data_IF_665164601237
#
_entry.id   IF_665164601237
#
_cell.length_a   1.000
_cell.length_b   1.000
_cell.length_c   1.000
_cell.angle_alpha   90.00
_cell.angle_beta   90.00
_cell.angle_gamma   90.00
#
_symmetry.space_group_name_H-M   'P 1'
#
loop_
_entity.id
_entity.type
_entity.pdbx_description
1 polymer ?
#
# COMPACT_ATOMS: atom_id res chain seq x y z
N UNK A 1 20.70 -29.21 -7.58
CA UNK A 1 19.81 -27.88 -7.54
C UNK A 1 19.19 -27.15 -6.58
N UNK A 2 19.89 -25.88 -6.16
CA UNK A 2 18.67 -25.14 -5.44
C UNK A 2 17.68 -25.79 -4.97
N UNK A 3 16.82 -25.60 -3.72
CA UNK A 3 15.61 -25.30 -3.63
C UNK A 3 14.81 -24.01 -3.83
N UNK A 4 13.37 -24.47 -3.80
CA UNK A 4 12.79 -23.14 -4.12
C UNK A 4 12.60 -22.06 -3.05
N UNK A 5 12.72 -20.72 -2.59
CA UNK A 5 12.12 -19.62 -2.28
C UNK A 5 10.63 -19.33 -2.16
N UNK A 6 10.13 -19.06 -1.05
CA UNK A 6 8.85 -18.63 -1.16
C UNK A 6 8.73 -17.16 -0.65
N UNK A 7 8.28 -16.16 -1.47
CA UNK A 7 8.05 -14.47 -1.03
C UNK A 7 6.81 -14.60 -1.18
N UNK A 8 6.06 -14.27 0.68
CA UNK A 8 4.80 -13.56 0.93
C UNK A 8 4.77 -12.11 1.11
N UNK A 9 4.10 -11.81 -0.44
CA UNK A 9 3.44 -10.59 -0.63
C UNK A 9 4.37 -9.58 -2.08
N UNK A 10 3.18 -9.36 -2.76
CA UNK A 10 3.88 -9.04 -4.19
C UNK A 10 3.90 -7.33 -3.93
N UNK A 11 4.53 -6.94 -2.87
CA UNK A 11 4.85 -5.05 -2.89
C UNK A 11 6.07 -4.93 -3.23
N UNK A 12 6.65 -3.56 -3.36
CA UNK A 12 8.43 -3.25 -3.69
C UNK A 12 9.18 -4.20 -2.70
N UNK A 13 9.13 -4.54 -1.64
CA UNK A 13 9.68 -5.53 -1.05
C UNK A 13 10.03 -6.46 -1.54
N UNK A 14 8.44 -7.21 -1.19
CA UNK A 14 8.88 -8.66 -2.33
C UNK A 14 8.88 -8.77 -3.74
N UNK A 15 8.59 -7.56 -4.41
CA UNK A 15 9.10 -7.88 -5.92
C UNK A 15 10.47 -7.73 -5.76
N UNK A 16 10.95 -6.98 -5.22
CA UNK A 16 12.64 -6.71 -5.06
C UNK A 16 13.23 -8.00 -4.36
N UNK A 17 12.70 -8.60 -3.47
CA UNK A 17 13.48 -10.02 -2.95
C UNK A 17 13.53 -10.87 -4.30
N UNK A 18 12.05 -11.35 -4.49
CA UNK A 18 12.26 -11.81 -5.65
C UNK A 18 13.25 -11.94 -6.99
N UNK A 19 13.37 -10.94 -7.69
CA UNK A 19 14.42 -10.30 -8.22
C UNK A 19 15.39 -10.69 -8.20
N UNK A 20 16.12 -10.34 -6.94
CA UNK A 20 17.33 -10.24 -6.38
C UNK A 20 18.21 -12.18 -5.75
N UNK A 21 16.45 -12.85 -5.68
CA UNK A 21 16.54 -14.48 -5.33
C UNK A 21 17.03 -15.32 -7.31
N UNK A 22 15.83 -14.93 -7.64
CA UNK A 22 15.91 -14.82 -9.41
C UNK A 22 16.69 -15.07 -10.32
N UNK A 23 17.56 -13.42 -9.82
CA UNK A 23 18.61 -13.18 -10.42
C UNK A 23 19.88 -14.11 -9.90
N UNK A 24 20.15 -14.63 -9.11
CA UNK A 24 20.97 -15.47 -8.33
C UNK A 24 20.85 -17.11 -9.22
N UNK A 25 19.86 -17.66 -9.59
CA UNK A 25 19.40 -18.85 -10.19
C UNK A 25 18.41 -19.63 -9.36
N UNK A 26 17.75 -18.60 -8.36
CA UNK A 26 17.11 -19.33 -7.06
C UNK A 26 16.02 -19.70 -8.17
N UNK A 27 14.72 -20.93 -7.54
CA UNK A 27 13.37 -20.64 -8.29
C UNK A 27 12.79 -20.09 -6.81
N UNK A 28 11.86 -19.42 -7.54
CA UNK A 28 10.91 -18.41 -6.65
C UNK A 28 9.35 -18.60 -6.93
N UNK A 29 8.66 -18.98 -5.38
CA UNK A 29 7.07 -18.48 -5.65
C UNK A 29 6.59 -17.57 -5.13
N UNK A 30 6.38 -16.49 -6.22
CA UNK A 30 5.78 -15.18 -5.17
C UNK A 30 4.53 -15.18 -5.17
N UNK A 31 3.89 -15.21 -3.83
CA UNK A 31 2.44 -15.35 -3.55
C UNK A 31 1.83 -14.16 -3.05
N UNK A 32 0.72 -13.13 -3.87
CA UNK A 32 0.20 -12.47 -3.97
C UNK A 32 -1.18 -12.17 -3.34
N UNK A 33 -1.98 -11.98 -2.24
CA UNK A 33 -3.52 -11.99 -2.16
C UNK A 33 -4.31 -11.33 -2.78
N UNK A 34 -3.72 -9.92 -3.64
CA UNK A 34 -4.93 -9.39 -4.34
C UNK A 34 -4.63 -10.03 -5.94
N UNK A 35 -5.64 -9.32 -6.52
CA UNK A 35 -5.11 -10.17 -8.02
C UNK A 35 -4.21 -9.39 -9.12
N UNK A 36 -3.14 -8.18 -8.17
CA UNK A 36 -2.02 -7.73 -9.34
C UNK A 36 -1.48 -7.60 -8.23
N UNK A 37 0.01 -7.80 -8.49
CA UNK A 37 1.60 -7.16 -7.67
C UNK A 37 1.47 -5.64 -7.71
N UNK A 38 2.22 -5.55 -7.14
CA UNK A 38 2.69 -3.79 -6.79
C UNK A 38 2.21 -3.29 -5.59
N UNK A 39 0.93 -3.58 -5.04
CA UNK A 39 0.79 -3.16 -3.57
C UNK A 39 0.57 -1.34 -3.42
N UNK A 40 1.02 -1.03 -1.92
CA UNK A 40 0.32 -0.24 -1.81
C UNK A 40 1.47 1.02 -2.72
N UNK A 41 2.76 1.30 -3.27
CA UNK A 41 3.15 1.69 -3.71
C UNK A 41 3.09 1.74 -5.09
N UNK A 42 1.82 1.43 -5.55
CA UNK A 42 0.58 1.41 -6.84
C UNK A 42 -0.41 2.03 -6.50
N UNK A 43 -0.83 2.79 -5.48
CA UNK A 43 -1.68 3.89 -4.81
C UNK A 43 -1.20 5.43 -4.72
N UNK A 44 0.51 5.48 -4.59
CA UNK A 44 0.86 6.43 -4.40
C UNK A 44 1.02 7.31 -5.62
N UNK A 45 1.16 8.27 -6.07
CA UNK A 45 1.41 9.19 -6.76
C UNK A 45 3.12 9.60 -7.27
N UNK A 46 3.67 10.08 -6.28
CA UNK A 46 5.26 10.33 -6.67
C UNK A 46 5.60 9.99 -5.20
N UNK A 47 7.14 9.61 -5.66
CA UNK A 47 8.03 9.41 -4.43
C UNK A 47 8.57 10.59 -3.70
N UNK A 48 8.95 10.33 -2.73
CA UNK A 48 10.01 11.70 -1.82
C UNK A 48 11.16 10.68 -1.82
N UNK A 49 12.48 11.40 -1.58
CA UNK A 49 12.46 13.05 -1.84
C UNK A 49 12.21 13.68 -3.10
N UNK A 50 12.60 12.44 -4.21
CA UNK A 50 13.32 12.96 -5.73
C UNK A 50 11.75 13.71 -6.36
N UNK A 51 10.57 13.27 -5.98
CA UNK A 51 9.08 13.83 -6.70
C UNK A 51 9.47 12.61 -7.94
N UNK A 52 9.72 11.82 -8.16
CA UNK A 52 9.33 10.27 -9.35
C UNK A 52 8.59 9.84 -9.54
N UNK A 53 7.45 9.55 -10.70
CA UNK A 53 6.30 8.86 -10.38
C UNK A 53 6.76 7.81 -10.05
N UNK A 54 5.43 7.06 -9.35
CA UNK A 54 5.71 5.94 -8.30
C UNK A 54 5.68 4.13 -9.40
N UNK A 55 4.56 4.51 -10.31
CA UNK A 55 3.88 3.86 -11.31
C UNK A 55 5.03 3.58 -11.97
N UNK A 56 5.84 4.50 -12.55
CA UNK A 56 6.52 4.81 -13.72
C UNK A 56 8.21 3.75 -13.20
N UNK A 57 8.79 4.01 -11.70
CA UNK A 57 9.46 2.74 -10.81
C UNK A 57 9.23 1.66 -10.91
N UNK A 58 7.69 1.30 -10.59
CA UNK A 58 7.51 0.06 -10.16
C UNK A 58 7.38 -0.69 -11.12
N UNK A 59 6.25 -0.31 -12.11
CA UNK A 59 5.77 -0.90 -13.31
C UNK A 59 6.97 -1.88 -14.15
N UNK A 60 8.24 -1.67 -14.51
CA UNK A 60 9.17 -2.27 -15.17
C UNK A 60 9.36 -3.56 -14.49
N UNK A 61 9.50 -3.20 -12.63
CA UNK A 61 10.09 -4.07 -12.15
C UNK A 61 8.98 -5.27 -11.79
N UNK A 62 7.31 -4.83 -11.88
CA UNK A 62 6.43 -6.15 -12.07
C UNK A 62 6.54 -6.46 -13.15
N UNK A 63 6.98 -5.69 -13.98
CA UNK A 63 7.05 -6.68 -15.55
C UNK A 63 8.01 -7.91 -15.79
N UNK A 64 9.22 -7.07 -15.01
CA UNK A 64 10.24 -8.46 -14.90
C UNK A 64 9.94 -9.63 -13.91
N UNK A 65 9.42 -9.28 -13.32
CA UNK A 65 8.91 -10.21 -12.14
C UNK A 65 8.17 -11.05 -12.86
N UNK A 66 6.94 -10.89 -13.82
CA UNK A 66 6.14 -11.94 -14.37
C UNK A 66 6.94 -12.47 -15.68
N UNK A 67 7.92 -11.95 -16.12
CA UNK A 67 8.45 -12.63 -17.09
C UNK A 67 10.26 -13.56 -16.63
N UNK A 68 10.15 -13.39 -15.35
CA UNK A 68 11.42 -14.00 -15.33
C UNK A 68 10.96 -15.31 -15.21
N UNK A 69 12.35 -15.96 -15.91
CA UNK A 69 12.02 -17.83 -16.00
C UNK A 69 12.28 -18.55 -14.36
N UNK A 70 12.78 -17.73 -13.62
CA UNK A 70 13.07 -18.35 -12.08
C UNK A 70 11.73 -17.64 -11.26
N UNK A 71 11.09 -17.02 -11.69
CA UNK A 71 9.93 -16.81 -10.42
C UNK A 71 8.15 -17.36 -11.44
N UNK A 72 7.74 -18.07 -10.08
CA UNK A 72 6.70 -18.39 -10.67
C UNK A 72 5.73 -17.42 -9.87
N UNK A 73 4.79 -16.70 -10.23
CA UNK A 73 3.97 -15.17 -9.17
C UNK A 73 2.54 -16.02 -9.37
N UNK A 74 1.95 -15.95 -8.53
CA UNK A 74 1.00 -16.83 -7.84
C UNK A 74 0.01 -15.55 -7.40
N UNK A 75 -0.68 -14.58 -7.79
CA UNK A 75 -1.51 -14.20 -7.25
C UNK A 75 -2.88 -13.99 -7.15
N UNK A 76 -3.83 -13.64 -6.41
CA UNK A 76 -5.35 -14.05 -5.99
C UNK A 76 -5.05 -15.11 -5.51
N UNK A 77 -4.18 -15.30 -4.40
CA UNK A 77 -3.60 -16.54 -3.74
C UNK A 77 -2.86 -16.16 -2.34
N UNK A 78 -2.93 -17.08 -1.52
CA UNK A 78 -2.95 -17.35 0.16
C UNK A 78 -2.09 -17.91 0.68
N UNK A 79 -1.32 -18.01 1.49
CA UNK A 79 -0.86 -19.19 2.23
C UNK A 79 -1.52 -19.40 3.33
N UNK A 80 -2.16 -20.80 3.49
CA UNK A 80 -3.19 -21.09 4.22
C UNK A 80 -2.28 -21.89 5.13
N UNK A 81 -1.21 -22.84 5.06
CA UNK A 81 -0.78 -23.54 6.04
C UNK A 81 1.16 -23.82 5.50
N UNK A 82 1.69 -23.63 6.84
CA UNK A 82 3.17 -23.98 6.53
C UNK A 82 3.44 -25.18 7.69
N UNK A 83 4.71 -25.92 7.81
CA UNK A 83 4.57 -26.96 8.60
C UNK A 83 6.37 -27.64 8.57
N UNK A 84 6.99 -27.62 8.92
CA UNK A 84 8.11 -28.15 8.24
C UNK A 84 9.61 -27.23 9.00
N UNK A 85 10.61 -27.41 9.00
CA UNK A 85 11.73 -26.24 9.37
C UNK A 85 12.75 -25.60 8.15
N UNK A 86 13.87 -25.03 9.09
CA UNK A 86 14.59 -24.15 7.72
C UNK A 86 14.84 -25.28 6.93
N UNK A 87 15.26 -25.04 5.77
CA UNK A 87 15.79 -25.60 4.05
C UNK A 87 14.52 -27.12 3.82
N UNK A 88 13.37 -26.44 4.19
CA UNK A 88 12.84 -27.95 4.22
C UNK A 88 10.89 -27.89 4.70
N UNK A 89 10.24 -26.51 4.61
CA UNK A 89 9.60 -26.10 4.76
C UNK A 89 8.08 -26.66 3.99
N UNK A 90 6.99 -27.13 4.06
CA UNK A 90 5.83 -27.38 3.26
C UNK A 90 4.95 -26.15 3.62
N UNK A 91 4.37 -25.50 2.53
CA UNK A 91 3.60 -24.63 2.48
C UNK A 91 2.76 -24.93 1.46
N UNK A 92 1.41 -24.74 1.73
CA UNK A 92 -0.49 -25.01 1.18
C UNK A 92 -0.86 -23.75 0.84
N UNK A 93 -1.05 -23.51 -0.32
CA UNK A 93 -1.38 -22.08 -1.09
C UNK A 93 -2.43 -22.74 -1.70
N UNK A 94 -3.83 -21.45 -1.30
CA UNK A 94 -4.78 -21.38 -1.88
C UNK A 94 -5.09 -20.61 -2.88
N UNK A 95 -5.28 -20.83 -4.28
CA UNK A 95 -5.18 -19.76 -5.18
C UNK A 95 -6.54 -19.53 -5.42
N UNK A 96 -7.59 -18.49 -5.36
CA UNK A 96 -8.84 -18.16 -5.57
C UNK A 96 -8.89 -18.15 -7.22
N UNK A 97 -10.23 -18.75 -7.45
CA UNK A 97 -11.10 -18.31 -8.70
C UNK A 97 -11.23 -16.94 -9.03
N UNK A 98 -10.52 -16.79 -10.00
CA UNK A 98 -10.49 -15.26 -10.67
C UNK A 98 -12.07 -15.17 -11.76
N UNK A 99 -12.39 -16.65 -11.66
CA UNK A 99 -13.83 -16.59 -12.62
C UNK A 99 -13.47 -16.38 -14.12
N UNK A 100 -12.44 -15.79 -14.44
CA UNK A 100 -11.83 -15.65 -15.67
C UNK A 100 -10.58 -16.74 -16.02
N UNK A 101 -10.68 -17.12 -17.36
CA UNK A 101 -9.53 -18.03 -17.81
C UNK A 101 -7.95 -16.96 -18.22
N UNK A 102 -7.08 -17.08 -17.30
CA UNK A 102 -5.72 -16.25 -17.11
C UNK A 102 -5.53 -16.39 -18.86
N UNK A 103 -5.02 -17.83 -19.23
CA UNK A 103 -4.28 -17.60 -20.62
C UNK A 103 -5.57 -17.11 -21.48
N UNK A 104 -6.37 -17.23 -21.70
CA UNK A 104 -6.80 -16.65 -22.55
C UNK A 104 -7.35 -15.20 -22.39
N UNK A 105 -7.47 -14.80 -20.90
CA UNK A 105 -7.41 -12.98 -21.37
C UNK A 105 -6.59 -12.31 -21.69
N UNK A 106 -6.78 -11.40 -22.35
CA UNK A 106 -6.40 -10.28 -22.87
C UNK A 106 -6.35 -9.03 -22.41
N UNK A 107 -7.17 -8.81 -21.13
CA UNK A 107 -6.99 -7.47 -20.37
C UNK A 107 -7.79 -6.03 -21.22
N UNK A 108 -8.32 -6.68 -22.39
CA UNK A 108 -9.07 -5.70 -23.14
C UNK A 108 -9.99 -4.60 -22.54
N UNK A 109 -10.58 -4.91 -21.72
CA UNK A 109 -11.42 -4.27 -20.63
C UNK A 109 -12.51 -4.32 -21.21
N UNK A 110 -13.48 -4.74 -22.21
CA UNK A 110 -14.80 -5.04 -22.70
C UNK A 110 -15.92 -5.14 -21.55
N UNK A 111 -15.36 -6.42 -21.12
CA UNK A 111 -16.07 -6.99 -20.03
C UNK A 111 -16.28 -6.09 -18.51
N UNK A 112 -15.63 -5.02 -18.63
CA UNK A 112 -15.93 -4.30 -17.09
C UNK A 112 -16.37 -3.36 -17.73
N UNK A 113 -16.47 -2.26 -18.86
CA UNK A 113 -17.39 -1.70 -19.71
C UNK A 113 -18.70 -2.06 -19.74
N UNK A 114 -19.29 -3.09 -20.27
CA UNK A 114 -20.52 -3.62 -20.17
C UNK A 114 -21.12 -4.32 -19.28
N UNK A 115 -20.15 -4.43 -17.94
CA UNK A 115 -21.29 -5.16 -16.35
C UNK A 115 -21.83 -4.16 -15.73
N UNK A 116 -22.63 -4.51 -15.50
CA UNK A 116 -24.21 -3.28 -14.69
C UNK A 116 -23.82 -3.12 -13.82
N UNK A 117 -23.40 -4.22 -12.30
CA UNK A 117 -23.03 -3.77 -11.24
C UNK A 117 -21.57 -2.84 -11.14
N UNK A 118 -22.48 -2.17 -10.20
CA UNK A 118 -20.86 -0.76 -9.58
C UNK A 118 -20.84 -1.02 -8.09
N UNK A 119 -19.85 -0.99 -7.61
CA UNK A 119 -19.06 -1.25 -6.18
C UNK A 119 -18.33 -0.21 -6.18
N UNK A 120 -18.06 -0.11 -4.39
CA UNK A 120 -16.49 0.89 -4.09
C UNK A 120 -15.66 0.70 -4.65
N UNK A 121 -14.58 1.22 -5.47
CA UNK A 121 -13.05 0.88 -5.65
C UNK A 121 -12.21 0.33 -4.66
N UNK A 122 -12.14 -0.29 -4.36
CA UNK A 122 -10.65 -0.35 -3.12
C UNK A 122 -9.55 0.08 -3.35
N UNK A 123 -9.31 -0.07 -4.60
CA UNK A 123 -7.92 0.89 -5.23
C UNK A 123 -8.28 2.24 -5.13
N UNK A 124 -9.15 2.67 -4.74
CA UNK A 124 -9.19 4.46 -4.71
C UNK A 124 -9.62 4.72 -3.24
N UNK A 125 -9.93 3.85 -2.53
CA UNK A 125 -10.50 3.61 -1.18
C UNK A 125 -11.42 4.01 -1.04
N UNK A 126 -12.82 3.90 -1.97
CA UNK A 126 -14.29 3.90 -1.99
C UNK A 126 -14.26 5.27 -2.71
N UNK A 127 -13.42 5.90 -3.10
CA UNK A 127 -13.90 7.05 -3.53
C UNK A 127 -14.32 7.18 -4.54
N UNK A 128 -14.41 6.29 -5.88
CA UNK A 128 -14.66 5.96 -7.16
C UNK A 128 -15.53 4.89 -7.11
N UNK A 129 -15.97 4.18 -8.36
CA UNK A 129 -16.83 3.12 -8.48
C UNK A 129 -15.95 2.19 -9.62
N UNK A 130 -15.74 0.90 -9.17
CA UNK A 130 -15.47 -0.04 -9.66
C UNK A 130 -16.57 -1.28 -10.32
N UNK A 131 -16.49 -1.47 -11.37
CA UNK A 131 -17.43 -3.06 -12.03
C UNK A 131 -17.26 -4.22 -11.01
N UNK A 132 -18.01 -5.48 -10.88
CA UNK A 132 -18.14 -6.39 -10.38
C UNK A 132 -17.07 -7.57 -11.27
N UNK A 133 -16.68 -7.42 -12.32
CA UNK A 133 -15.68 -7.52 -13.34
C UNK A 133 -14.81 -6.65 -13.13
N UNK A 134 -13.54 -6.58 -13.09
CA UNK A 134 -12.60 -5.74 -12.87
C UNK A 134 -10.70 -5.90 -13.23
N UNK A 135 -10.06 -5.29 -13.16
CA UNK A 135 -8.94 -5.17 -13.23
C UNK A 135 -8.32 -4.13 -12.33
N UNK A 136 -7.85 -4.32 -11.29
CA UNK A 136 -7.68 -3.56 -10.10
C UNK A 136 -6.97 -1.98 -10.35
N UNK A 137 -5.79 -2.07 -11.62
CA UNK A 137 -5.32 -0.71 -11.85
C UNK A 137 -4.43 -0.79 -12.98
N UNK A 138 -4.65 0.10 -14.07
CA UNK A 138 -3.95 0.06 -15.78
C UNK A 138 -3.10 -0.44 -15.99
N UNK A 139 -1.89 -0.12 -15.23
CA UNK A 139 -0.62 -0.96 -14.41
C UNK A 139 -0.72 -2.50 -14.12
N UNK A 140 -1.87 -3.22 -14.20
CA UNK A 140 -2.27 -4.25 -13.43
C UNK A 140 -1.09 -5.46 -13.86
N UNK A 141 -0.47 -6.59 -12.86
CA UNK A 141 0.56 -7.34 -13.43
C UNK A 141 -0.06 -8.45 -12.65
N UNK A 142 -0.35 -9.77 -12.80
CA UNK A 142 -1.28 -9.73 -14.60
C UNK A 142 -2.58 -8.97 -14.81
N UNK A 143 -2.31 -8.62 -16.25
CA UNK A 143 -3.15 -7.62 -16.62
C UNK A 143 -4.52 -8.42 -16.74
N UNK A 144 -5.26 -9.26 -16.08
CA UNK A 144 -6.19 -10.24 -16.35
C UNK A 144 -7.34 -9.76 -15.39
N UNK A 145 -8.99 -9.51 -15.92
CA UNK A 145 -9.90 -9.62 -15.04
C UNK A 145 -10.15 -10.46 -13.81
N UNK A 146 -10.61 -9.96 -13.22
CA UNK A 146 -11.38 -10.60 -12.23
C UNK A 146 -12.71 -10.73 -11.39
N UNK A 147 -13.52 -11.84 -11.19
CA UNK A 147 -14.93 -11.57 -10.80
C UNK A 147 -15.20 -11.49 -9.53
N UNK A 148 -15.27 -10.18 -8.74
CA UNK A 148 -16.20 -9.97 -7.22
C UNK A 148 -17.29 -10.88 -7.32
N UNK A 149 -16.94 -11.98 -7.06
CA UNK A 149 -18.64 -12.84 -6.76
C UNK A 149 -19.54 -12.33 -5.73
N UNK A 150 -19.01 -11.75 -4.90
CA UNK A 150 -20.00 -10.83 -3.88
C UNK A 150 -20.97 -10.06 -4.14
N UNK A 151 -19.94 -9.12 -5.43
CA UNK A 151 -20.58 -8.19 -5.99
C UNK A 151 -21.41 -8.64 -7.13
N UNK A 152 -21.47 -9.57 -8.07
CA UNK A 152 -21.90 -10.18 -8.92
C UNK A 152 -22.77 -10.79 -9.37
N UNK A 153 -24.30 -10.15 -10.35
CA UNK A 153 -25.63 -10.35 -10.24
C UNK A 153 -25.56 -12.04 -10.75
N UNK A 154 -24.31 -12.10 -11.56
CA UNK A 154 -24.46 -14.06 -11.73
C UNK A 154 -24.60 -15.13 -10.37
N UNK A 155 -23.65 -14.29 -9.79
CA UNK A 155 -23.29 -15.28 -8.70
C UNK A 155 -24.80 -14.82 -7.43
N UNK A 156 -25.24 -13.49 -6.99
CA UNK A 156 -26.01 -13.24 -5.99
C UNK A 156 -27.03 -13.87 -6.77
N UNK A 157 -27.69 -13.44 -7.77
CA UNK A 157 -29.12 -13.67 -8.57
C UNK A 157 -29.30 -14.59 -9.70
N UNK A 158 -28.26 -15.52 -10.33
CA UNK A 158 -28.21 -16.53 -11.07
C UNK A 158 -29.11 -15.88 -12.61
N UNK A 159 -28.95 -14.59 -12.29
CA UNK A 159 -28.69 -13.86 -13.74
C UNK A 159 -28.14 -12.69 -14.61
N UNK A 160 -27.85 -12.17 -15.50
CA UNK A 160 -26.94 -11.60 -15.97
C UNK A 160 -25.23 -12.88 -16.51
N UNK A 161 -25.45 -12.71 -17.62
CA UNK A 161 -23.71 -13.27 -18.18
C UNK A 161 -23.72 -12.14 -19.56
N UNK A 162 -23.42 -11.26 -19.28
CA UNK A 162 -22.79 -10.29 -19.99
C UNK A 162 -21.57 -10.42 -20.60
N UNK A 163 -20.53 -10.13 -19.34
CA UNK A 163 -19.31 -10.32 -19.45
C UNK A 163 -18.88 -11.45 -20.45
N UNK A 164 -19.50 -12.56 -20.30
CA UNK A 164 -19.61 -14.11 -20.94
C UNK A 164 -19.57 -13.74 -22.50
N UNK A 165 -20.37 -12.78 -22.54
CA UNK A 165 -21.33 -12.42 -23.88
C UNK A 165 -20.07 -11.31 -24.99
N UNK A 166 -19.70 -11.09 -24.75
CA UNK A 166 -19.13 -10.24 -24.69
C UNK A 166 -17.36 -10.38 -24.78
N UNK A 167 -16.51 -11.06 -24.47
CA UNK A 167 -15.77 -11.33 -24.18
C UNK A 167 -14.51 -12.00 -25.91
N UNK A 168 -14.49 -11.40 -26.12
CA UNK A 168 -13.88 -11.96 -27.57
C UNK A 168 -13.03 -12.89 -27.66
N UNK A 169 -12.38 -13.31 -26.57
CA UNK A 169 -11.53 -14.38 -26.43
C UNK A 169 -12.53 -15.63 -25.13
N UNK A 170 -13.54 -15.70 -25.31
CA UNK A 170 -14.22 -16.43 -24.28
C UNK A 170 -13.71 -17.00 -22.65
N UNK A 171 -13.26 -16.02 -22.35
CA UNK A 171 -12.07 -16.15 -21.25
C UNK A 171 -12.75 -16.42 -19.94
N UNK A 172 -14.25 -16.26 -19.74
CA UNK A 172 -14.81 -15.99 -18.78
C UNK A 172 -15.66 -17.74 -18.29
N UNK A 173 -15.15 -18.07 -17.25
CA UNK A 173 -15.40 -19.22 -16.22
C UNK A 173 -15.66 -19.48 -15.26
N UNK A 174 -17.83 -18.89 -14.75
CA UNK A 174 -17.92 -19.10 -14.00
C UNK A 174 -18.04 -20.66 -12.82
N UNK A 175 -17.46 -21.77 -13.36
CA UNK A 175 -16.87 -22.58 -12.90
C UNK A 175 -16.29 -23.35 -12.07
N UNK A 176 -15.33 -22.12 -12.57
CA UNK A 176 -13.38 -21.89 -12.03
C UNK A 176 -13.82 -22.49 -9.92
N UNK A 177 -13.29 -23.18 -9.90
CA UNK A 177 -12.66 -23.92 -8.49
C UNK A 177 -11.65 -22.97 -7.93
N UNK A 178 -11.61 -22.52 -6.45
CA UNK A 178 -10.29 -22.99 -5.55
C UNK A 178 -9.37 -24.00 -6.20
N UNK A 179 -8.47 -23.41 -5.97
CA UNK A 179 -7.20 -24.84 -5.97
C UNK A 179 -6.16 -24.34 -4.56
N UNK A 180 -5.74 -25.81 -4.56
CA UNK A 180 -4.47 -25.91 -3.79
C UNK A 180 -3.64 -26.36 -4.15
N UNK A 181 -2.21 -25.76 -4.09
CA UNK A 181 -1.10 -25.51 -4.43
C UNK A 181 0.36 -26.19 -3.58
N UNK A 182 0.43 -27.08 -3.06
CA UNK A 182 1.48 -27.39 -2.47
C UNK A 182 2.96 -27.69 -2.78
N UNK A 183 3.82 -26.67 -2.10
CA UNK A 183 4.93 -26.42 -2.16
C UNK A 183 6.14 -27.14 -1.05
N UNK A 184 7.24 -27.27 -1.75
CA UNK A 184 8.14 -27.77 -0.77
C UNK A 184 9.52 -26.62 -0.82
N UNK A 185 9.77 -25.63 0.06
CA UNK A 185 10.71 -24.47 -0.11
C UNK A 185 12.27 -24.57 0.61
N UNK A 186 13.20 -24.46 0.77
CA UNK A 186 14.30 -23.91 1.90
C UNK A 186 13.40 -22.76 2.89
N UNK A 187 13.06 -21.60 2.13
CA UNK A 187 13.17 -20.68 3.20
C UNK A 187 11.65 -19.70 2.85
N UNK A 188 11.54 -18.88 3.41
CA UNK A 188 10.49 -18.11 3.13
C UNK A 188 10.64 -16.49 3.63
N UNK A 189 10.46 -15.33 2.44
CA UNK A 189 10.43 -14.56 3.01
C UNK A 189 9.07 -13.92 3.21
N UNK A 190 8.90 -13.02 4.10
CA UNK A 190 7.61 -12.30 4.72
C UNK A 190 7.64 -10.88 4.43
N UNK A 191 7.24 -10.47 2.98
CA UNK A 191 6.99 -8.87 2.49
C UNK A 191 5.48 -8.62 2.33
N UNK A 192 4.34 -8.59 3.27
CA UNK A 192 3.25 -8.53 3.40
C UNK A 192 2.52 -6.92 3.63
N UNK A 193 4.11 -6.30 4.06
CA UNK A 193 3.48 -4.95 4.34
C UNK A 193 2.91 -4.47 5.43
N UNK A 194 1.70 -3.52 5.25
CA UNK A 194 1.01 -2.53 6.46
C UNK A 194 -0.41 -2.34 5.68
N UNK A 195 -1.41 -2.24 7.40
CA UNK A 195 -2.38 -1.76 6.95
C UNK A 195 -2.51 -0.14 7.57
N UNK A 196 -3.20 0.66 6.91
CA UNK A 196 -3.62 1.89 7.65
C UNK A 196 -4.50 1.58 9.12
N UNK A 197 -4.52 1.96 10.21
CA UNK A 197 -5.17 2.18 11.41
C UNK A 197 -5.86 3.06 11.11
N UNK A 198 -7.48 2.37 11.81
CA UNK A 198 -8.75 3.08 11.27
C UNK A 198 -8.60 4.57 11.69
N UNK A 199 -8.59 5.46 10.58
CA UNK A 199 -9.03 7.05 11.44
C UNK A 199 -10.25 7.33 12.01
N UNK A 200 -11.43 6.55 12.10
CA UNK A 200 -12.37 7.08 12.97
C UNK A 200 -11.78 6.49 14.37
N UNK A 201 -11.03 6.29 14.88
CA UNK A 201 -10.69 5.91 16.28
C UNK A 201 -9.72 7.31 16.80
N UNK A 202 -9.63 7.67 15.84
CA UNK A 202 -9.53 10.00 16.37
C UNK A 202 -10.84 10.48 16.20
N UNK A 203 -12.09 10.67 16.56
CA UNK A 203 -12.57 11.27 16.33
C UNK A 203 -12.84 12.27 16.56
N UNK A 204 -11.94 13.01 17.08
CA UNK A 204 -12.25 14.23 16.95
C UNK A 204 -11.11 14.84 15.97
N UNK A 205 -11.28 14.21 14.58
CA UNK A 205 -10.67 14.83 13.82
C UNK A 205 -11.87 14.85 12.58
N UNK A 206 -12.53 13.90 12.99
CA UNK A 206 -13.94 13.88 11.90
C UNK A 206 -13.89 13.56 10.38
N UNK A 207 -12.94 12.61 10.60
CA UNK A 207 -13.00 11.53 9.28
C UNK A 207 -14.05 10.84 9.64
N UNK A 208 -15.03 10.52 7.92
CA UNK A 208 -16.09 10.00 7.67
C UNK A 208 -17.56 10.55 8.31
N UNK A 209 -17.07 11.78 9.20
CA UNK A 209 -17.82 12.87 9.05
C UNK A 209 -18.31 14.00 8.63
N UNK A 210 -17.05 14.38 8.35
CA UNK A 210 -16.96 15.34 7.47
C UNK A 210 -16.46 15.26 6.37
N UNK A 211 -17.06 15.94 5.51
CA UNK A 211 -17.03 15.44 4.13
C UNK A 211 -15.18 16.26 3.33
N UNK A 212 -14.49 17.06 3.74
CA UNK A 212 -13.85 17.95 3.15
C UNK A 212 -12.59 16.96 4.44
N UNK A 213 -12.73 16.16 5.43
CA UNK A 213 -11.76 15.35 6.04
C UNK A 213 -11.06 14.52 5.16
N UNK A 214 -9.71 13.87 4.78
CA UNK A 214 -8.99 13.29 3.96
C UNK A 214 -7.96 12.30 4.86
N UNK A 215 -7.32 11.30 4.00
CA UNK A 215 -6.49 10.49 4.73
C UNK A 215 -5.18 10.52 3.86
N UNK A 216 -4.13 10.55 3.88
CA UNK A 216 -2.73 10.82 3.28
C UNK A 216 -3.34 9.80 2.14
N UNK A 217 -3.62 8.66 2.19
CA UNK A 217 -3.40 7.73 0.60
C UNK A 217 -4.60 8.32 0.12
N UNK A 218 -5.79 8.92 0.72
CA UNK A 218 -6.79 9.16 -0.55
C UNK A 218 -6.24 10.66 -0.99
N UNK A 219 -5.45 11.52 -0.46
CA UNK A 219 -5.19 12.12 -1.29
C UNK A 219 -3.75 12.22 -1.96
N UNK A 220 -3.22 11.12 -2.00
CA UNK A 220 -2.27 9.94 -2.59
C UNK A 220 -3.33 10.07 -4.31
N UNK A 221 -4.50 9.30 -4.14
CA UNK A 221 -5.48 9.05 -4.99
C UNK A 221 -6.10 10.75 -5.79
N UNK A 222 -6.16 11.44 -5.11
CA UNK A 222 -6.41 13.02 -5.86
C UNK A 222 -5.30 13.29 -6.72
N UNK A 223 -4.25 13.39 -6.18
CA UNK A 223 -2.73 14.06 -6.86
C UNK A 223 -2.76 12.85 -8.41
N UNK A 224 -3.18 11.97 -8.29
CA UNK A 224 -2.89 10.41 -9.45
C UNK A 224 -3.73 11.09 -10.37
N UNK A 225 -3.20 10.69 -11.55
CA UNK A 225 -4.07 11.09 -13.12
C UNK A 225 -4.58 9.92 -13.55
N UNK A 226 -4.18 8.55 -12.57
CA UNK A 226 -5.10 7.75 -12.84
C UNK A 226 -6.58 7.53 -11.62
N UNK A 227 -6.30 8.29 -10.83
CA UNK A 227 -7.52 8.53 -9.46
C UNK A 227 -8.75 9.18 -9.96
N UNK A 228 -9.27 8.93 -8.77
CA UNK A 228 -11.04 10.01 -9.47
C UNK A 228 -11.32 10.79 -9.77
N UNK A 229 -10.67 11.77 -9.40
CA UNK A 229 -10.82 13.10 -9.85
C UNK A 229 -9.53 13.38 -11.05
N UNK A 230 -8.63 12.32 -11.75
CA UNK A 230 -7.90 12.45 -13.01
C UNK A 230 -6.88 13.50 -12.84
N UNK A 231 -6.39 13.61 -11.46
CA UNK A 231 -5.59 14.78 -10.72
C UNK A 231 -6.10 15.80 -9.97
N UNK A 232 -6.82 15.87 -10.02
CA UNK A 232 -7.24 17.03 -9.70
C UNK A 232 -7.98 17.25 -8.03
N UNK A 233 -7.39 18.13 -7.76
CA UNK A 233 -7.75 18.40 -6.07
C UNK A 233 -8.81 18.94 -5.40
N UNK A 234 -9.43 18.51 -5.35
CA UNK A 234 -11.12 19.05 -5.32
C UNK A 234 -11.82 18.47 -3.91
N UNK A 235 -12.72 19.32 -3.20
CA UNK A 235 -13.19 19.36 -1.82
C UNK A 235 -14.79 17.93 -2.38
N UNK A 236 -14.63 17.58 -1.42
CA UNK A 236 -15.58 16.41 -1.63
C UNK A 236 -17.17 17.29 -1.54
N UNK A 237 -16.89 18.23 -0.90
CA UNK A 237 -18.64 19.29 -0.86
C UNK A 237 -18.85 19.59 -1.85
N UNK A 238 -18.39 20.52 -2.53
CA UNK A 238 -18.67 21.06 -3.53
C UNK A 238 -17.94 20.95 -4.93
N UNK A 239 -16.76 20.11 -4.98
CA UNK A 239 -15.71 19.64 -6.60
C UNK A 239 -15.19 21.12 -6.51
N UNK A 240 -14.79 21.91 -5.80
CA UNK A 240 -14.14 23.18 -6.17
C UNK A 240 -12.76 22.64 -5.57
N UNK A 241 -11.86 23.49 -5.68
CA UNK A 241 -10.47 23.38 -5.29
C UNK A 241 -10.32 24.01 -4.24
N UNK A 242 -9.43 23.81 -3.33
CA UNK A 242 -8.91 24.31 -1.90
C UNK A 242 -8.27 25.11 -2.02
N UNK A 243 -8.16 26.69 -1.24
CA UNK A 243 -7.43 27.50 -1.37
C UNK A 243 -6.80 27.40 -0.18
N UNK A 244 -6.92 26.63 1.17
CA UNK A 244 -5.90 26.24 1.84
C UNK A 244 -6.19 24.42 2.03
N UNK A 245 -4.93 24.10 2.71
CA UNK A 245 -4.97 22.74 3.09
C UNK A 245 -4.09 22.62 4.37
N UNK A 246 -4.64 21.92 5.62
CA UNK A 246 -4.11 21.53 6.39
C UNK A 246 -3.75 20.07 6.39
N UNK A 247 -2.41 19.56 6.86
CA UNK A 247 -1.62 18.03 6.87
C UNK A 247 -1.49 18.13 8.57
N UNK A 248 -2.03 17.11 9.03
CA UNK A 248 -2.22 16.90 10.72
C UNK A 248 -1.23 15.34 10.61
N UNK A 249 -0.07 15.55 11.53
CA UNK A 249 0.62 14.47 11.62
C UNK A 249 0.34 13.46 12.89
N UNK A 250 1.30 12.29 13.15
CA UNK A 250 0.89 11.40 13.87
C UNK A 250 -0.75 10.87 14.31
N UNK A 251 -1.65 10.96 13.42
CA UNK A 251 -3.29 10.86 13.83
C UNK A 251 -3.28 8.89 13.73
N UNK A 252 -3.82 8.63 14.75
CA UNK A 252 -3.49 7.41 15.54
C UNK A 252 -2.20 6.36 15.42
N UNK A 253 -1.16 7.27 15.55
CA UNK A 253 0.20 7.28 15.74
C UNK A 253 0.91 8.35 16.41
N UNK A 254 1.66 7.37 17.61
CA UNK A 254 2.25 7.86 18.47
C UNK A 254 1.64 8.27 19.78
N UNK A 255 0.51 7.55 19.99
CA UNK A 255 -0.49 7.82 21.04
C UNK A 255 -0.81 6.68 21.41
N UNK A 256 0.01 6.62 22.57
CA UNK A 256 -0.10 4.81 23.86
C UNK A 256 -1.50 4.15 23.75
N UNK A 257 -2.28 5.31 23.76
CA UNK A 257 -4.27 4.49 23.63
C UNK A 257 -4.61 3.73 22.36
N UNK A 258 -4.03 4.29 20.88
CA UNK A 258 -4.30 3.42 19.99
C UNK A 258 -2.96 2.57 19.09
N UNK A 259 -1.94 3.81 19.50
CA UNK A 259 -0.23 3.36 18.57
C UNK A 259 0.63 3.98 18.88
N UNK A 260 1.33 3.42 19.75
CA UNK A 260 2.55 3.93 20.20
C UNK A 260 3.57 4.41 19.08
N UNK A 261 3.55 3.66 18.41
CA UNK A 261 4.53 3.31 17.03
C UNK A 261 4.38 4.60 15.93
N UNK A 262 5.58 5.08 15.58
CA UNK A 262 5.63 6.14 14.75
C UNK A 262 5.86 5.04 13.82
N UNK A 263 4.95 5.82 12.46
CA UNK A 263 5.05 5.24 11.02
C UNK A 263 6.48 5.34 9.96
N UNK A 264 7.64 6.37 10.95
CA UNK A 264 8.45 6.39 10.00
C UNK A 264 8.64 7.47 8.44
N UNK A 265 7.70 6.93 7.98
CA UNK A 265 7.08 7.51 6.79
C UNK A 265 6.47 9.09 6.46
N UNK A 266 5.72 9.30 7.44
CA UNK A 266 4.48 10.36 6.75
C UNK A 266 4.67 11.57 6.83
N UNK A 267 5.86 12.44 8.13
CA UNK A 267 6.38 13.29 7.99
C UNK A 267 6.95 13.75 6.58
N UNK A 268 7.56 13.19 5.53
CA UNK A 268 7.77 13.27 4.53
C UNK A 268 6.81 13.20 3.37
N UNK A 269 6.23 12.04 3.25
CA UNK A 269 5.22 11.59 2.92
C UNK A 269 4.48 12.92 2.82
N UNK A 270 3.63 14.11 3.76
CA UNK A 270 3.08 15.02 4.01
C UNK A 270 3.67 16.36 3.40
N UNK A 271 5.69 16.44 3.37
CA UNK A 271 5.78 17.53 3.25
C UNK A 271 5.61 16.86 1.10
N UNK A 272 5.98 15.92 0.93
CA UNK A 272 5.82 15.40 -0.45
C UNK A 272 3.80 15.97 -0.82
N UNK A 273 3.30 15.73 0.17
CA UNK A 273 1.73 16.09 -0.36
C UNK A 273 1.67 17.51 -0.66
N UNK A 274 2.40 18.12 0.55
CA UNK A 274 2.21 20.13 0.78
C UNK A 274 3.06 20.93 -1.47
N UNK A 275 4.16 19.75 -1.50
CA UNK A 275 4.84 20.63 -2.35
C UNK A 275 3.80 19.93 -3.98
N UNK A 276 3.46 19.16 -3.89
CA UNK A 276 2.60 18.49 -5.15
C UNK A 276 1.02 19.36 -5.16
N UNK A 277 0.92 19.66 -4.25
CA UNK A 277 -0.59 20.43 -3.57
C UNK A 277 -0.16 21.69 -4.34
N UNK A 278 0.95 22.64 -4.24
CA UNK A 278 1.42 24.02 -5.11
C UNK A 278 1.29 23.32 -6.57
N UNK A 279 2.19 22.83 -6.51
CA UNK A 279 2.78 22.34 -8.06
C UNK A 279 1.40 21.89 -9.01
N UNK A 280 0.08 21.55 -8.39
CA UNK A 280 -1.40 21.29 -9.12
C UNK A 280 -1.88 22.90 -8.80
N UNK A 281 -1.81 23.43 -7.62
CA UNK A 281 -3.04 24.25 -7.40
C UNK A 281 -1.75 25.68 -6.85
N UNK A 282 -0.82 27.05 -7.97
CA UNK A 282 0.27 27.49 -7.32
C UNK A 282 -0.16 28.77 -6.28
N UNK A 283 -1.66 28.79 -6.32
CA UNK A 283 -2.00 29.66 -5.51
C UNK A 283 -3.09 29.20 -3.70
N UNK A 284 -2.62 27.50 -3.43
CA UNK A 284 -2.65 27.19 -2.43
C UNK A 284 -1.84 27.61 -1.16
N UNK A 285 -2.54 27.56 -0.25
CA UNK A 285 -2.14 27.55 1.23
C UNK A 285 -1.96 26.26 1.74
N UNK A 286 -0.61 25.54 2.20
CA UNK A 286 -0.34 24.27 2.72
C UNK A 286 0.16 24.40 4.10
N UNK A 287 -0.34 24.00 5.28
CA UNK A 287 0.07 24.46 6.75
C UNK A 287 0.24 22.89 6.92
N UNK A 288 1.50 22.30 7.52
CA UNK A 288 1.78 20.77 8.17
C UNK A 288 1.35 21.67 9.95
N UNK A 289 0.94 20.42 10.35
CA UNK A 289 0.79 20.98 12.06
C UNK A 289 1.51 18.86 12.53
N UNK A 290 2.63 19.11 13.50
CA UNK A 290 3.52 18.63 13.52
C UNK A 290 4.01 18.70 15.42
N UNK A 291 4.47 17.69 15.85
CA UNK A 291 4.92 17.03 17.05
C UNK A 291 6.55 18.02 16.95
N UNK A 292 7.19 16.56 16.14
CA UNK A 292 8.30 16.82 15.79
C UNK A 292 8.26 16.40 14.34
N UNK A 293 9.63 17.05 13.34
CA UNK A 293 9.13 16.07 12.19
C UNK A 293 10.92 15.52 12.08
N UNK A 294 10.65 14.19 11.58
CA UNK A 294 11.98 13.26 11.37
C UNK A 294 11.32 12.84 9.48
N UNK A 295 13.07 13.61 9.85
CA UNK A 295 13.77 13.78 8.70
C UNK A 295 15.13 13.26 8.50
N UNK A 296 14.88 11.69 8.93
CA UNK A 296 16.60 11.34 8.98
C UNK A 296 17.11 10.52 7.67
N UNK A 297 16.14 10.07 6.57
CA UNK A 297 17.02 9.65 5.63
C UNK A 297 17.67 10.90 4.28
N UNK A 298 18.60 10.40 3.28
CA UNK A 298 19.49 11.05 2.55
C UNK A 298 18.55 12.06 2.10
N UNK A 299 19.09 13.23 2.03
CA UNK A 299 18.20 14.31 1.21
C UNK A 299 16.79 14.70 1.59
N UNK A 300 16.12 14.03 2.61
CA UNK A 300 14.93 14.48 3.72
C UNK A 300 15.00 15.81 4.10
N UNK A 301 16.68 15.84 4.81
CA UNK A 301 16.18 17.69 5.39
C UNK A 301 16.16 18.81 4.05
N UNK A 302 17.06 18.32 3.33
CA UNK A 302 16.68 19.36 2.07
C UNK A 302 15.49 19.20 1.00
N UNK A 303 14.95 18.23 1.42
CA UNK A 303 13.29 17.95 1.05
C UNK A 303 12.80 19.43 1.83
N UNK A 304 12.61 18.96 3.07
CA UNK A 304 11.80 19.76 3.95
C UNK A 304 11.97 21.29 3.56
N UNK A 305 13.31 21.23 3.81
CA UNK A 305 14.10 22.90 3.66
C UNK A 305 13.28 23.75 2.21
N UNK A 306 13.45 22.35 1.19
CA UNK A 306 12.54 23.46 -0.08
C UNK A 306 11.92 23.12 0.02
N UNK A 307 10.63 22.82 0.55
CA UNK A 307 9.14 22.87 0.53
C UNK A 307 8.84 24.15 1.50
N UNK A 308 9.72 24.55 2.63
CA UNK A 308 9.49 25.54 3.59
C UNK A 308 9.79 26.63 2.88
N UNK A 309 11.21 26.70 1.76
CA UNK A 309 11.87 27.70 1.37
C UNK A 309 11.29 28.10 0.34
N UNK A 310 10.79 27.16 -1.10
CA UNK A 310 10.76 27.45 -2.18
C UNK A 310 9.53 27.46 -2.61
N UNK A 311 8.75 26.73 -1.89
CA UNK A 311 7.14 26.20 -1.36
C UNK A 311 6.49 27.44 -1.00
N UNK A 312 6.84 27.75 0.09
CA UNK A 312 6.03 28.83 0.83
C UNK A 312 5.07 27.79 1.87
N UNK A 313 5.82 26.48 2.30
CA UNK A 313 5.00 25.33 3.13
C UNK A 313 4.85 25.75 4.70
N UNK A 314 4.08 26.27 5.18
CA UNK A 314 4.07 26.52 6.57
C UNK A 314 3.86 25.62 7.55
N UNK A 315 5.16 25.67 8.30
CA UNK A 315 5.28 24.29 9.59
C UNK A 315 4.96 24.96 10.57
N UNK A 316 3.26 24.47 11.64
CA UNK A 316 3.02 24.58 12.62
C UNK A 316 3.47 23.45 13.76
N UNK A 317 3.92 24.12 14.65
CA UNK A 317 4.46 22.94 15.88
C UNK A 317 3.42 22.96 16.85
N UNK A 318 2.87 22.22 16.86
CA UNK A 318 1.19 21.16 17.71
C UNK A 318 0.41 20.33 17.40
N UNK A 319 0.19 19.65 17.89
CA UNK A 319 -0.99 18.68 17.36
C UNK A 319 -2.34 19.34 17.97
N UNK A 320 -3.23 19.36 16.61
CA UNK A 320 -4.67 19.86 17.09
C UNK A 320 -4.98 18.82 17.77
N UNK A 321 -6.22 19.72 19.10
CA UNK A 321 -6.83 18.91 19.81
C UNK A 321 -8.64 18.87 19.33
N UNK A 322 -8.95 19.16 18.32
CA UNK A 322 -9.84 18.86 17.12
C UNK A 322 -10.26 19.18 16.26
N UNK A 323 -10.93 18.80 15.47
CA UNK A 323 -11.82 19.91 14.19
C UNK A 323 -13.33 20.04 14.56
N UNK A 324 -13.76 20.97 13.82
CA UNK A 324 -15.07 21.81 13.72
C UNK A 324 -15.37 21.68 12.39
N UNK A 325 -16.46 21.07 11.69
CA UNK A 325 -17.28 22.20 10.54
C UNK A 325 -18.15 23.13 10.50
N UNK A 326 -17.91 23.78 9.60
CA UNK A 326 -18.88 24.94 9.64
C UNK A 326 -19.60 24.90 8.58
N UNK A 327 -21.08 24.50 9.14
CA UNK A 327 -22.46 24.08 8.35
C UNK A 327 -22.52 24.60 7.17
N UNK A 328 -22.43 25.78 7.15
CA UNK A 328 -22.70 26.61 5.46
C UNK A 328 -21.48 26.04 4.59
N UNK A 329 -20.41 26.62 5.02
CA UNK A 329 -19.24 26.48 4.36
C UNK A 329 -18.65 25.51 3.57
N UNK A 330 -18.69 24.00 4.78
CA UNK A 330 -18.20 23.23 4.68
C UNK A 330 -17.03 23.33 5.39
N UNK A 331 -15.83 24.27 5.66
CA UNK A 331 -14.95 24.51 5.78
C UNK A 331 -14.55 23.44 7.70
N UNK A 332 -13.02 23.56 7.94
CA UNK A 332 -13.07 23.01 8.66
C UNK A 332 -12.15 24.01 9.75
N UNK A 333 -12.88 24.05 10.88
CA UNK A 333 -11.70 25.34 11.96
C UNK A 333 -11.33 23.96 12.92
N UNK A 334 -9.68 24.21 12.66
CA UNK A 334 -8.54 23.63 13.58
C UNK A 334 -8.41 24.13 15.07
N UNK A 335 -8.99 23.21 16.04
CA UNK A 335 -8.26 23.99 17.42
C UNK A 335 -7.26 23.22 17.65
N UNK A 336 -5.92 24.49 18.11
CA UNK A 336 -4.59 23.94 18.08
C UNK A 336 -4.19 24.47 19.46
N UNK A 337 -3.07 24.35 20.29
CA UNK A 337 -2.44 24.85 21.11
C UNK A 337 -0.67 25.38 19.97
N UNK A 338 -0.77 27.00 20.13
CA UNK A 338 0.59 27.03 20.11
C UNK A 338 1.95 26.78 20.82
N UNK A 339 2.86 25.99 20.52
CA UNK A 339 3.48 25.77 21.79
C UNK A 339 4.69 26.28 21.83
N UNK A 340 4.77 27.78 21.09
CA UNK A 340 6.04 28.59 21.23
C UNK A 340 5.19 29.68 22.49
N UNK A 341 3.43 30.42 21.94
CA UNK A 341 2.94 30.90 23.44
C UNK A 341 2.40 30.54 23.99
N UNK A 342 1.98 29.51 24.18
CA UNK A 342 1.15 28.36 24.83
C UNK A 342 -0.22 28.77 24.96
N UNK A 343 -0.68 29.53 23.94
CA UNK A 343 -1.90 30.10 23.77
C UNK A 343 -2.84 28.93 22.66
N UNK A 344 -3.78 28.82 22.98
CA UNK A 344 -5.19 28.03 22.25
C UNK A 344 -5.56 29.27 21.31
N UNK A 345 -5.21 28.51 19.67
CA UNK A 345 -5.85 29.21 19.07
C UNK A 345 -6.40 28.30 18.00
N UNK A 346 -6.99 28.85 16.93
CA UNK A 346 -7.98 28.37 16.08
C UNK A 346 -7.17 29.13 14.66
N UNK A 347 -7.61 28.06 13.75
CA UNK A 347 -7.85 28.20 12.49
C UNK A 347 -8.76 27.61 10.88
N UNK A 348 -8.85 27.80 10.16
CA UNK A 348 -10.08 27.77 9.38
C UNK A 348 -9.35 27.39 7.74
N UNK A 349 -9.33 25.83 7.49
CA UNK A 349 -9.20 25.30 6.26
C UNK A 349 -10.61 24.88 5.27
N UNK A 350 -10.29 24.76 4.21
CA UNK A 350 -10.72 24.32 3.12
C UNK A 350 -11.05 22.71 2.77
N UNK A 351 -9.70 21.91 3.55
CA UNK A 351 -9.69 20.72 3.14
C UNK A 351 -8.09 19.96 4.25
N UNK A 352 -8.48 18.88 5.02
CA UNK A 352 -7.57 18.62 6.15
C UNK A 352 -7.61 16.83 5.41
N UNK A 353 -6.23 17.00 5.64
CA UNK A 353 -5.94 15.15 5.32
C UNK A 353 -4.46 14.73 6.57
N UNK A 354 -5.26 13.98 6.67
CA UNK A 354 -4.28 13.24 8.36
C UNK A 354 -3.57 12.22 7.88
N UNK A 355 -2.31 12.72 8.32
CA UNK A 355 -1.33 11.29 8.24
C UNK A 355 -1.67 10.23 9.17
N UNK A 356 -2.11 9.08 8.80
CA UNK A 356 -2.76 8.10 9.88
C UNK A 356 -1.52 7.13 10.34
N UNK A 357 -1.20 6.59 11.01
CA UNK A 357 -1.18 5.34 11.55
C UNK A 357 -0.56 3.93 10.58
N UNK A 358 0.25 3.39 10.64
CA UNK A 358 -0.08 2.05 10.18
C UNK A 358 0.53 0.83 11.34
N UNK A 359 0.04 0.03 10.77
CA UNK A 359 0.29 -1.20 11.25
C UNK A 359 0.77 -2.45 10.79
N UNK A 360 1.26 -3.35 10.67
CA UNK A 360 1.81 -4.62 10.15
C UNK A 360 0.42 -5.42 9.63
N UNK A 361 1.03 -6.30 8.55
CA UNK A 361 0.17 -7.53 7.64
C UNK A 361 1.13 -8.31 8.08
N UNK A 362 0.85 -9.93 8.23
CA UNK A 362 1.58 -11.33 8.41
C UNK A 362 0.83 -11.86 8.23
N UNK A 363 1.53 -13.49 7.57
CA UNK A 363 0.51 -14.44 7.02
C UNK A 363 0.15 -15.08 8.70
N UNK A 364 -0.97 -15.35 8.72
CA UNK A 364 -1.40 -16.14 10.56
C UNK A 364 -0.57 -17.45 10.21
N UNK A 365 -1.00 -18.29 8.59
CA UNK A 365 -0.63 -19.36 8.67
C UNK A 365 1.16 -19.73 9.36
N UNK A 366 1.79 -19.01 9.55
CA UNK A 366 2.95 -19.10 9.72
C UNK A 366 2.86 -18.69 11.60
N UNK A 367 2.00 -18.11 12.21
CA UNK A 367 2.45 -17.63 13.80
C UNK A 367 3.63 -17.49 14.03
N UNK A 368 3.63 -16.23 13.71
CA UNK A 368 5.44 -15.59 13.70
C UNK A 368 4.98 -14.96 14.82
N UNK A 369 6.07 -14.86 15.91
CA UNK A 369 6.15 -13.86 17.38
C UNK A 369 6.25 -12.76 16.87
N UNK A 370 5.91 -11.92 17.77
CA UNK A 370 5.48 -10.41 18.19
C UNK A 370 6.39 -10.20 18.99
N UNK A 371 7.22 -9.04 18.75
CA UNK A 371 7.14 -7.58 19.40
C UNK A 371 6.27 -7.19 20.37
N UNK A 372 6.82 -6.71 21.05
CA UNK A 372 5.98 -5.43 22.58
C UNK A 372 5.00 -4.29 21.27
N UNK A 373 5.66 -4.03 20.32
CA UNK A 373 5.10 -2.85 19.46
C UNK A 373 4.45 -3.48 18.09
N UNK A 374 4.19 -4.61 18.13
CA UNK A 374 3.11 -5.38 17.27
C UNK A 374 3.72 -5.45 15.76
N UNK A 375 5.01 -5.75 15.99
CA UNK A 375 5.91 -6.04 14.80
C UNK A 375 5.85 -7.45 14.84
N UNK A 376 7.12 -7.87 13.77
CA UNK A 376 7.59 -9.59 13.87
C UNK A 376 8.77 -9.67 14.63
N UNK A 377 8.72 -10.29 15.55
CA UNK A 377 10.12 -10.15 16.55
C UNK A 377 11.18 -11.17 15.69
N UNK A 378 12.18 -10.14 15.83
CA UNK A 378 13.97 -10.38 15.07
C UNK A 378 14.72 -10.97 16.04
N UNK A 379 15.70 -12.12 15.77
CA UNK A 379 16.13 -12.51 16.61
C UNK A 379 17.26 -11.53 17.16
N UNK A 380 17.57 -10.31 16.03
CA UNK A 380 18.51 -9.78 16.71
C UNK A 380 18.27 -8.17 15.69
N UNK A 381 17.59 -7.04 15.96
CA UNK A 381 17.25 -5.87 15.14
C UNK A 381 18.38 -5.55 14.61
N UNK A 382 19.49 -5.44 15.35
CA UNK A 382 21.11 -4.71 15.37
C UNK A 382 21.61 -5.26 13.79
N UNK A 383 22.46 -6.62 14.56
CA UNK A 383 22.95 -7.82 13.23
C UNK A 383 22.58 -8.42 12.60
N UNK A 384 21.24 -8.53 12.50
CA UNK A 384 20.01 -9.63 11.52
C UNK A 384 18.86 -8.84 11.30
N UNK A 385 18.16 -7.62 11.04
CA UNK A 385 17.69 -7.13 10.91
C UNK A 385 16.18 -7.76 9.80
N UNK A 386 16.23 -9.03 9.39
CA UNK A 386 15.77 -9.68 8.72
C UNK A 386 15.61 -10.86 9.33
N UNK A 387 16.15 -11.45 10.00
CA UNK A 387 15.75 -13.00 10.45
C UNK A 387 14.94 -13.12 11.84
N UNK A 388 13.74 -13.96 11.41
CA UNK A 388 12.64 -13.84 12.54
C UNK A 388 13.38 -14.73 13.64
N UNK A 389 12.11 -15.05 14.69
CA UNK A 389 12.42 -16.15 15.70
C UNK A 389 12.18 -17.60 15.27
N UNK A 390 12.08 -17.41 14.06
CA UNK A 390 11.86 -19.08 12.70
C UNK A 390 12.89 -19.40 12.36
N UNK A 391 13.64 -20.22 12.36
CA UNK A 391 14.85 -20.34 10.81
C UNK A 391 14.30 -20.44 9.98
N UNK A 392 14.99 -19.72 8.74
CA UNK A 392 14.65 -20.19 7.89
C UNK A 392 13.47 -19.06 7.17
N UNK A 393 13.16 -18.28 7.86
CA UNK A 393 11.91 -17.30 8.20
C UNK A 393 12.33 -16.14 8.13
N UNK A 394 12.09 -14.80 7.02
CA UNK A 394 12.92 -13.62 6.55
C UNK A 394 11.42 -12.70 6.96
N UNK A 395 11.78 -11.60 7.55
CA UNK A 395 11.17 -10.23 7.04
C UNK A 395 11.37 -9.02 6.75
N UNK A 396 10.64 -8.73 6.10
CA UNK A 396 11.48 -7.20 5.12
C UNK A 396 9.98 -6.22 4.51
N UNK A 397 10.73 -4.70 4.58
CA UNK A 397 9.63 -4.33 4.69
C UNK A 397 8.87 -3.53 5.80
N UNK A 398 7.73 -2.73 5.89
CA UNK A 398 6.81 -2.53 6.80
C UNK A 398 6.26 -3.56 8.12
N UNK A 399 6.29 -4.66 7.44
CA UNK A 399 6.04 -6.24 8.27
C UNK A 399 7.36 -6.51 9.05
N UNK A 400 8.43 -5.79 9.04
CA UNK A 400 9.69 -6.02 9.55
C UNK A 400 9.67 -4.65 11.14
N UNK A 401 9.26 -3.81 10.51
CA UNK A 401 8.89 -2.73 11.28
C UNK A 401 8.82 -0.93 10.25
N UNK A 402 8.79 -0.28 10.90
CA UNK A 402 8.22 0.89 10.01
C UNK A 402 9.05 1.71 9.04
N UNK A 403 9.53 1.59 7.99
CA UNK A 403 9.86 2.29 7.52
C UNK A 403 9.56 2.93 5.93
N UNK A 404 10.00 3.55 4.58
CA UNK A 404 10.64 3.87 3.48
C UNK A 404 10.48 2.69 2.82
N UNK A 405 10.26 3.20 1.44
CA UNK A 405 10.53 2.56 0.16
C UNK A 405 12.09 2.30 0.09
N UNK A 406 13.11 3.21 -0.03
CA UNK A 406 14.44 2.51 0.03
C UNK A 406 14.85 1.93 0.78
N UNK A 407 14.58 1.97 2.46
CA UNK A 407 14.68 1.16 3.29
C UNK A 407 14.09 -0.08 3.53
N UNK A 408 12.77 -0.40 2.35
CA UNK A 408 12.04 -1.77 1.82
C UNK A 408 13.27 -2.56 1.06
N UNK A 409 13.55 -1.65 0.13
CA UNK A 409 14.54 -1.84 -0.84
C UNK A 409 15.95 -3.19 -0.25
N UNK A 410 16.59 -2.07 0.30
CA UNK A 410 17.59 -2.71 0.91
C UNK A 410 17.60 -3.53 2.08
N UNK A 411 16.71 -3.36 2.69
CA UNK A 411 16.08 -5.16 3.43
C UNK A 411 15.89 -5.96 3.01
N UNK A 412 15.09 -5.93 1.73
CA UNK A 412 15.10 -7.00 0.64
C UNK A 412 16.25 -7.69 0.26
N UNK A 413 16.96 -7.25 -0.21
CA UNK A 413 18.43 -7.19 -0.59
C UNK A 413 19.38 -8.65 0.44
N UNK A 414 18.84 -8.03 1.45
CA UNK A 414 19.90 -8.62 2.83
C UNK A 414 19.12 -9.73 2.89
N UNK A 415 17.79 -9.73 2.77
CA UNK A 415 16.77 -11.37 3.08
C UNK A 415 16.99 -12.18 1.77
N UNK A 416 17.29 -11.90 1.02
CA UNK A 416 17.13 -12.38 -0.60
C UNK A 416 18.95 -13.61 -0.63
N UNK A 417 19.58 -12.85 -0.15
CA UNK A 417 21.04 -13.11 -0.06
C UNK A 417 21.07 -14.36 1.11
N UNK A 418 20.57 -14.14 2.47
CA UNK A 418 20.32 -14.53 3.47
C UNK A 418 19.60 -16.32 2.98
N UNK A 419 17.90 -15.89 2.65
CA UNK A 419 17.68 -17.06 1.91
C UNK A 419 18.61 -18.05 0.71
N UNK A 420 18.68 -17.10 -0.02
CA UNK A 420 19.84 -18.04 -0.95
C UNK A 420 20.57 -19.11 -0.22
N UNK A 421 21.16 -18.53 0.51
CA UNK A 421 22.10 -19.05 1.44
C UNK A 421 21.62 -20.94 1.95
N UNK A 422 20.50 -20.29 2.35
CA UNK A 422 19.59 -21.85 3.28
C UNK A 422 19.18 -22.59 1.85
N UNK A 423 18.72 -21.88 0.33
CA UNK A 423 18.32 -22.96 -0.68
C UNK A 423 19.64 -23.31 -1.13
N UNK A 424 20.63 -23.23 -0.79
CA UNK A 424 21.97 -23.83 -1.79
C UNK A 424 22.33 -22.94 -2.82
N UNK A 425 22.27 -21.87 -2.74
CA UNK A 425 22.61 -21.20 -3.61
C UNK A 425 24.13 -20.72 -3.62
N UNK A 426 24.63 -20.39 -4.92
CA UNK A 426 26.11 -20.78 -5.04
C UNK A 426 26.65 -19.94 -3.56
N UNK A 427 27.61 -21.16 -2.76
CA UNK A 427 29.32 -20.13 -2.56
C UNK A 427 30.06 -20.38 -3.96
N UNK A 428 29.52 -19.19 -4.95
CA UNK A 428 31.01 -19.13 -6.14
C UNK A 428 31.37 -18.17 -5.22
#
# INVERSE_FOLDING_TARGET
MPKPVLVIGGGIAGIQAALDLADQGIQVYLVEKTPSIGGKMMQLDKTFPTLDCSACILTPKMVAVARHPNIKLLTYSEVIEVTGSAGNFNVKILKKPRYVDEEKCIGCGICFNKCPSKVPDEFNLGMSQRRAIYVPFPQAVPLKATIDKEHCIYFTKQRCRVCEKVCPTKAINYEQKPETIELNVASIVVATGYQLIDPTLAAQYGYGKYQNVYISLEFERLLSSTGPTGGEIVRRSDNKHPKNIAFIQCVCSRDVKINPNCSAFCCMASVKHSILAKEHLPNVDCTIFYMDLRAFGKGYQEFYNRAMREFGVKFMRGKPAKIEEEPETKNLIITYEDTFTGLKKTMTFDMVVLAVGVKPIYPEALKLPLSEDGYVQLKNQYLDPVLTMIDGVYTVGVAAGAKDIPDSVVQSGNAAIKASILAGGAQK
#
